data_IF_340821444243
#
_entry.id   IF_340821444243
#
_cell.length_a   1.000
_cell.length_b   1.000
_cell.length_c   1.000
_cell.angle_alpha   90.00
_cell.angle_beta   90.00
_cell.angle_gamma   90.00
#
_symmetry.space_group_name_H-M   'P 1'
#
loop_
_entity.id
_entity.type
_entity.pdbx_description
1 polymer ?
#
# COMPACT_ATOMS: atom_id res chain seq x y z
N UNK A 1 -36.29 22.24 -24.79
CA UNK A 1 -37.30 21.46 -24.36
C UNK A 1 -37.32 19.59 -24.28
N UNK A 2 -37.00 18.89 -23.27
CA UNK A 2 -37.13 17.64 -23.61
C UNK A 2 -38.20 17.00 -24.43
N UNK A 3 -38.02 16.31 -25.61
CA UNK A 3 -38.98 15.32 -26.20
C UNK A 3 -39.30 14.13 -25.24
N UNK A 4 -40.70 13.65 -25.66
CA UNK A 4 -41.22 12.80 -25.15
C UNK A 4 -41.62 11.77 -26.14
N UNK A 5 -41.07 10.26 -26.22
CA UNK A 5 -41.71 9.28 -27.01
C UNK A 5 -43.13 8.41 -25.92
N UNK A 6 -44.02 7.78 -26.43
CA UNK A 6 -44.07 6.73 -25.73
C UNK A 6 -43.72 5.70 -26.42
N UNK A 7 -43.56 4.92 -25.87
CA UNK A 7 -42.98 3.25 -26.42
C UNK A 7 -44.47 2.50 -26.35
N UNK A 8 -44.27 1.34 -27.36
CA UNK A 8 -45.68 0.27 -27.32
C UNK A 8 -45.19 -0.62 -26.19
N UNK A 9 -44.57 -0.69 -25.13
CA UNK A 9 -44.41 -1.49 -23.91
C UNK A 9 -44.91 -0.72 -22.68
N UNK A 10 -45.80 0.16 -22.99
CA UNK A 10 -45.71 1.05 -22.23
C UNK A 10 -45.49 2.29 -21.15
N UNK A 11 -43.72 2.04 -21.61
CA UNK A 11 -43.12 2.84 -21.47
C UNK A 11 -43.11 4.35 -22.16
N UNK A 12 -42.32 5.31 -21.30
CA UNK A 12 -41.97 6.43 -21.90
C UNK A 12 -40.33 7.27 -22.34
N UNK A 13 -39.96 7.12 -23.51
CA UNK A 13 -38.73 7.94 -23.49
C UNK A 13 -38.40 9.33 -23.52
N UNK A 14 -37.43 9.55 -22.92
CA UNK A 14 -37.35 11.39 -22.61
C UNK A 14 -36.25 11.64 -23.44
N UNK A 15 -36.20 12.31 -23.95
CA UNK A 15 -34.88 12.87 -24.83
C UNK A 15 -34.20 14.14 -24.29
N UNK A 16 -33.18 15.00 -24.35
CA UNK A 16 -33.00 16.13 -24.01
C UNK A 16 -31.54 16.50 -24.79
N UNK A 17 -31.63 17.54 -25.64
CA UNK A 17 -30.58 18.28 -26.30
C UNK A 17 -28.90 18.53 -25.56
N UNK A 18 -28.29 18.20 -25.70
CA UNK A 18 -26.85 18.58 -24.84
C UNK A 18 -25.63 19.05 -25.47
N UNK A 19 -26.36 19.72 -26.72
CA UNK A 19 -25.50 20.92 -27.57
C UNK A 19 -24.44 19.80 -28.80
N UNK A 20 -23.59 20.13 -29.01
CA UNK A 20 -23.02 19.74 -29.78
C UNK A 20 -21.56 18.88 -29.58
N UNK A 21 -20.66 18.28 -29.96
CA UNK A 21 -19.58 17.59 -29.91
C UNK A 21 -18.68 18.37 -29.99
N UNK A 22 -17.44 18.29 -29.41
CA UNK A 22 -16.55 19.93 -29.27
C UNK A 22 -15.68 20.01 -30.52
N UNK A 23 -15.79 19.37 -31.47
CA UNK A 23 -15.53 19.46 -33.31
C UNK A 23 -17.00 19.97 -34.12
N UNK A 24 -17.94 19.96 -33.07
CA UNK A 24 -19.20 20.95 -34.05
C UNK A 24 -19.91 20.19 -35.01
N UNK A 25 -19.54 18.77 -34.89
CA UNK A 25 -20.08 17.77 -36.23
C UNK A 25 -21.35 16.77 -35.77
N UNK A 26 -21.96 16.82 -34.33
CA UNK A 26 -22.65 15.83 -34.12
C UNK A 26 -23.24 16.28 -32.69
N UNK A 27 -24.68 16.17 -32.71
CA UNK A 27 -25.52 16.56 -31.91
C UNK A 27 -25.35 15.44 -30.84
N UNK A 28 -25.27 16.31 -29.05
CA UNK A 28 -25.37 15.00 -28.25
C UNK A 28 -26.70 15.51 -27.64
N UNK A 29 -27.38 14.17 -28.13
CA UNK A 29 -28.32 14.12 -26.73
C UNK A 29 -28.61 13.40 -25.66
N UNK A 30 -29.00 13.21 -24.78
CA UNK A 30 -29.31 12.23 -23.65
C UNK A 30 -30.82 11.56 -23.59
N UNK A 31 -30.76 10.73 -23.37
CA UNK A 31 -32.42 10.15 -23.23
C UNK A 31 -32.28 9.32 -21.63
N UNK A 32 -33.35 8.93 -21.15
CA UNK A 32 -33.56 8.55 -19.93
C UNK A 32 -35.11 7.85 -20.02
N UNK A 33 -35.66 6.66 -19.87
CA UNK A 33 -36.23 6.31 -20.18
C UNK A 33 -37.43 5.77 -18.59
N UNK A 34 -38.56 6.07 -18.66
CA UNK A 34 -39.45 6.75 -17.26
C UNK A 34 -40.59 5.20 -17.64
N UNK A 35 -41.09 5.01 -16.52
CA UNK A 35 -42.09 4.15 -16.42
C UNK A 35 -43.18 4.50 -15.23
N UNK A 36 -44.34 4.61 -15.21
CA UNK A 36 -45.51 4.57 -14.12
C UNK A 36 -44.80 4.23 -12.86
N UNK A 37 -44.85 4.40 -11.94
CA UNK A 37 -44.83 3.51 -10.55
C UNK A 37 -45.34 3.04 -10.18
N UNK A 38 -46.61 2.91 -10.41
CA UNK A 38 -47.93 2.22 -10.45
C UNK A 38 -48.80 1.63 -11.41
N UNK A 39 -49.37 0.29 -11.19
CA UNK A 39 -50.05 0.28 -12.76
C UNK A 39 -51.10 0.49 -12.35
N UNK A 40 -52.33 1.08 -11.46
CA UNK A 40 -53.64 1.82 -11.60
C UNK A 40 -53.34 3.33 -11.98
N UNK A 41 -52.04 3.86 -12.15
CA UNK A 41 -52.13 5.49 -12.42
C UNK A 41 -53.34 6.08 -13.36
N UNK A 42 -53.70 7.23 -13.23
CA UNK A 42 -54.69 7.47 -14.47
C UNK A 42 -53.78 8.44 -15.05
N UNK A 43 -54.02 8.68 -16.28
CA UNK A 43 -53.87 9.29 -17.29
C UNK A 43 -53.25 10.43 -17.08
N UNK A 44 -54.13 11.72 -16.43
CA UNK A 44 -53.52 12.39 -15.41
C UNK A 44 -52.51 12.48 -14.26
N UNK A 45 -52.33 11.14 -13.67
CA UNK A 45 -51.57 11.78 -12.80
C UNK A 45 -50.23 10.91 -13.44
N UNK A 46 -49.76 9.84 -14.54
CA UNK A 46 -48.81 9.84 -15.72
C UNK A 46 -48.54 11.28 -16.02
N UNK A 47 -49.61 11.99 -16.83
CA UNK A 47 -48.55 12.82 -17.36
C UNK A 47 -48.28 14.02 -16.31
N UNK A 48 -48.41 14.12 -15.42
CA UNK A 48 -48.28 15.39 -14.52
C UNK A 48 -46.31 14.56 -13.89
N UNK A 49 -46.58 13.75 -13.06
CA UNK A 49 -45.19 12.63 -13.25
C UNK A 49 -44.50 12.54 -14.38
N UNK A 50 -45.04 12.34 -15.32
CA UNK A 50 -43.94 12.34 -16.35
C UNK A 50 -43.15 13.62 -16.69
N UNK A 51 -44.20 14.80 -17.08
CA UNK A 51 -44.04 15.96 -17.02
C UNK A 51 -42.79 16.66 -16.15
N UNK A 52 -43.00 16.27 -14.82
CA UNK A 52 -42.01 16.40 -13.43
C UNK A 52 -40.68 15.56 -13.90
N UNK A 53 -40.98 14.55 -14.42
CA UNK A 53 -39.54 13.63 -14.53
C UNK A 53 -38.40 14.19 -15.70
N UNK A 54 -39.68 14.74 -16.82
CA UNK A 54 -38.67 15.14 -17.65
C UNK A 54 -37.86 17.08 -17.83
N UNK A 55 -38.66 18.01 -16.67
CA UNK A 55 -38.26 18.76 -16.09
C UNK A 55 -37.01 18.62 -15.46
N UNK A 56 -37.07 17.85 -14.42
CA UNK A 56 -35.73 17.18 -13.68
C UNK A 56 -34.97 16.14 -14.33
N UNK A 57 -35.23 16.21 -15.22
CA UNK A 57 -33.86 15.87 -16.43
C UNK A 57 -33.61 16.34 -17.26
N UNK A 58 -34.11 17.21 -17.81
CA UNK A 58 -33.91 18.36 -18.64
C UNK A 58 -32.89 19.55 -17.46
N UNK A 59 -33.33 19.67 -16.44
CA UNK A 59 -32.67 20.60 -15.85
C UNK A 59 -30.71 19.57 -14.93
N UNK A 60 -30.87 18.23 -15.00
CA UNK A 60 -29.91 17.69 -14.72
C UNK A 60 -28.82 17.41 -15.98
N UNK A 61 -29.44 17.69 -17.60
CA UNK A 61 -28.76 17.80 -18.78
C UNK A 61 -28.27 19.27 -18.92
N UNK A 62 -29.18 20.26 -18.22
CA UNK A 62 -28.42 21.77 -18.31
C UNK A 62 -27.45 21.74 -17.54
N UNK A 63 -27.37 21.58 -16.37
CA UNK A 63 -26.33 21.40 -15.11
C UNK A 63 -24.67 20.87 -15.55
N UNK A 64 -24.63 20.41 -16.90
CA UNK A 64 -23.78 19.37 -17.10
C UNK A 64 -23.98 17.96 -16.31
N UNK A 65 -24.74 17.76 -15.62
CA UNK A 65 -24.96 16.10 -15.23
C UNK A 65 -25.40 15.35 -16.47
N UNK A 66 -23.92 14.40 -16.36
CA UNK A 66 -24.19 13.36 -17.62
C UNK A 66 -24.92 12.75 -16.72
N UNK A 67 -26.14 12.23 -17.23
CA UNK A 67 -26.77 10.74 -16.71
C UNK A 67 -25.85 9.18 -17.24
N UNK A 68 -24.70 9.52 -16.15
CA UNK A 68 -23.58 8.18 -16.42
C UNK A 68 -24.45 7.12 -16.02
N UNK A 69 -24.89 5.87 -17.05
CA UNK A 69 -25.34 4.82 -16.80
C UNK A 69 -23.89 4.06 -16.45
N UNK A 70 -22.90 4.27 -16.16
CA UNK A 70 -21.38 3.51 -16.41
C UNK A 70 -21.84 2.71 -14.98
N UNK A 71 -21.04 1.49 -14.98
CA UNK A 71 -21.01 0.68 -13.70
C UNK A 71 -19.58 1.33 -13.24
N UNK A 72 -19.65 1.04 -11.74
CA UNK A 72 -18.74 1.93 -11.32
C UNK A 72 -17.41 1.48 -11.01
N UNK A 73 -17.29 -0.20 -10.99
CA UNK A 73 -15.95 -0.32 -11.87
C UNK A 73 -15.42 -0.24 -13.30
N UNK A 74 -15.79 0.49 -14.32
CA UNK A 74 -15.79 0.92 -15.31
C UNK A 74 -15.19 2.71 -14.64
N UNK A 75 -16.16 2.98 -14.43
CA UNK A 75 -15.49 4.25 -13.95
C UNK A 75 -14.60 4.57 -12.92
N UNK A 76 -14.19 3.33 -12.08
CA UNK A 76 -12.75 3.30 -11.85
C UNK A 76 -11.54 3.50 -12.34
N UNK A 77 -11.80 2.51 -13.26
CA UNK A 77 -10.88 2.53 -14.46
C UNK A 77 -10.30 3.66 -15.16
N UNK A 78 -11.29 4.57 -15.87
CA UNK A 78 -11.24 5.84 -16.01
C UNK A 78 -10.54 6.83 -14.69
N UNK A 79 -10.78 6.58 -13.60
CA UNK A 79 -10.36 7.86 -13.10
C UNK A 79 -9.08 7.36 -12.64
N UNK A 80 -8.47 5.97 -12.60
CA UNK A 80 -7.20 5.59 -12.55
C UNK A 80 -6.47 6.40 -14.08
N UNK A 81 -6.91 5.92 -15.20
CA UNK A 81 -6.52 6.49 -16.07
C UNK A 81 -6.18 8.23 -16.17
N UNK A 82 -7.18 8.70 -16.15
CA UNK A 82 -7.41 10.03 -16.38
C UNK A 82 -7.16 10.90 -15.60
N UNK A 83 -7.08 10.40 -13.68
CA UNK A 83 -6.93 11.02 -12.79
C UNK A 83 -5.61 10.53 -11.51
N UNK A 84 -5.81 9.53 -11.12
CA UNK A 84 -4.89 8.76 -10.20
C UNK A 84 -3.89 8.51 -10.46
N UNK A 85 -3.18 8.59 -12.21
CA UNK A 85 -1.21 8.32 -12.63
C UNK A 85 -0.90 9.67 -12.82
N UNK A 86 -1.91 10.45 -12.64
CA UNK A 86 -1.05 11.62 -12.87
C UNK A 86 -0.93 12.88 -11.92
N UNK A 87 -1.67 12.35 -10.81
CA UNK A 87 -2.06 13.05 -9.49
C UNK A 87 -1.27 12.09 -8.28
N UNK A 88 -1.20 11.14 -8.31
CA UNK A 88 -0.96 10.48 -7.03
C UNK A 88 0.57 9.83 -7.33
N UNK A 89 1.26 9.68 -6.48
CA UNK A 89 2.58 8.78 -6.57
C UNK A 89 2.56 7.39 -7.10
N UNK A 90 3.41 6.54 -7.46
CA UNK A 90 3.02 5.59 -8.14
C UNK A 90 2.55 4.31 -6.92
N UNK A 91 3.52 4.38 -5.70
CA UNK A 91 2.90 3.56 -4.55
C UNK A 91 1.15 3.88 -4.25
N UNK A 92 1.07 5.17 -4.37
CA UNK A 92 -0.56 5.48 -4.01
C UNK A 92 -1.28 4.56 -5.04
N UNK A 93 -0.87 4.88 -6.66
CA UNK A 93 -1.44 4.11 -7.58
C UNK A 93 -1.60 2.83 -7.11
N UNK A 94 -0.51 1.97 -6.88
CA UNK A 94 -0.56 0.50 -6.55
C UNK A 94 -1.21 0.53 -5.31
N UNK A 95 -1.54 0.68 -4.67
CA UNK A 95 -2.08 0.83 -3.43
C UNK A 95 -3.62 0.72 -3.50
N UNK A 96 -4.19 1.97 -4.44
CA UNK A 96 -5.79 1.84 -4.63
C UNK A 96 -5.95 0.48 -5.63
N UNK A 97 -4.86 -0.25 -6.57
CA UNK A 97 -5.21 -1.20 -7.19
C UNK A 97 -4.88 -2.26 -6.19
N UNK A 98 -4.49 -2.43 -5.28
CA UNK A 98 -4.49 -3.34 -4.16
C UNK A 98 -6.17 -3.32 -3.16
N UNK A 99 -7.06 -2.28 -3.38
CA UNK A 99 -8.49 -2.28 -2.52
C UNK A 99 -9.59 -2.56 -4.19
N UNK A 100 -9.27 -3.01 -5.09
CA UNK A 100 -10.26 -2.88 -6.07
C UNK A 100 -10.78 -4.18 -6.34
N UNK A 101 -10.39 -5.31 -6.13
CA UNK A 101 -10.68 -6.45 -5.96
C UNK A 101 -11.99 -6.65 -5.08
N UNK A 102 -11.97 -6.23 -4.02
CA UNK A 102 -12.82 -6.26 -3.14
C UNK A 102 -14.11 -4.80 -3.25
N UNK A 103 -13.66 -4.06 -3.87
CA UNK A 103 -14.25 -2.86 -3.83
C UNK A 103 -15.39 -3.55 -5.22
N UNK A 104 -15.27 -3.97 -6.08
CA UNK A 104 -15.44 -4.17 -7.44
C UNK A 104 -16.44 -5.94 -6.74
N UNK A 105 -16.29 -6.43 -6.28
CA UNK A 105 -17.19 -7.67 -5.62
C UNK A 105 -18.21 -6.71 -5.01
N UNK A 106 -18.21 -5.47 -4.55
CA UNK A 106 -19.35 -5.40 -3.34
C UNK A 106 -20.21 -4.09 -4.43
N UNK A 107 -19.37 -3.24 -5.19
CA UNK A 107 -20.03 -2.11 -5.61
C UNK A 107 -19.55 -2.13 -6.94
N UNK A 108 -18.88 -2.99 -7.47
CA UNK A 108 -18.23 -2.59 -9.01
C UNK A 108 -19.62 -2.87 -10.41
N UNK A 109 -20.15 -3.49 -9.93
CA UNK A 109 -21.51 -4.19 -10.70
C UNK A 109 -22.75 -2.52 -10.75
N UNK A 110 -22.66 -1.99 -9.24
CA UNK A 110 -23.71 -0.81 -9.44
C UNK A 110 -23.46 0.31 -10.74
N UNK A 111 -24.37 1.07 -10.78
CA UNK A 111 -24.25 2.23 -11.78
C UNK A 111 -23.89 3.57 -10.66
N UNK A 112 -23.02 4.00 -11.30
CA UNK A 112 -22.27 5.25 -9.66
C UNK A 112 -23.10 5.75 -9.25
N UNK A 113 -24.25 6.28 -10.60
CA UNK A 113 -25.33 7.38 -10.09
C UNK A 113 -26.47 6.75 -8.90
N UNK A 114 -26.62 5.29 -8.79
CA UNK A 114 -27.09 4.51 -7.58
C UNK A 114 -26.62 4.41 -6.75
N UNK A 115 -24.61 4.20 -6.27
CA UNK A 115 -24.53 4.14 -5.23
C UNK A 115 -24.99 5.01 -4.21
N UNK A 116 -25.50 5.14 -3.00
CA UNK A 116 -26.04 6.06 -2.11
C UNK A 116 -25.50 5.78 -0.89
N UNK A 117 -25.71 6.54 0.23
CA UNK A 117 -24.85 6.10 1.41
C UNK A 117 -25.12 4.76 2.43
N UNK A 118 -26.54 4.37 2.03
CA UNK A 118 -26.69 3.13 2.47
C UNK A 118 -25.91 1.97 1.90
N UNK A 119 -25.90 2.03 0.55
CA UNK A 119 -24.99 1.04 -0.27
C UNK A 119 -23.51 0.96 0.33
N UNK A 120 -22.85 2.49 0.80
CA UNK A 120 -21.69 2.53 1.35
C UNK A 120 -22.01 2.47 2.64
N UNK A 121 -22.96 2.25 3.69
CA UNK A 121 -22.48 1.44 5.12
C UNK A 121 -22.84 0.02 5.08
N UNK A 122 -23.14 -0.67 3.79
CA UNK A 122 -23.76 -1.60 3.29
C UNK A 122 -22.09 -2.57 3.17
N UNK A 123 -21.53 -1.89 2.25
CA UNK A 123 -19.94 -2.38 2.15
C UNK A 123 -18.77 -1.96 3.61
N UNK A 124 -19.45 -1.12 3.93
CA UNK A 124 -18.43 -0.79 5.69
C UNK A 124 -18.68 -2.16 6.26
N UNK A 125 -20.03 -2.67 6.76
CA UNK A 125 -20.26 -3.47 7.25
C UNK A 125 -19.87 -4.79 6.38
N UNK A 126 -19.63 -5.07 5.52
CA UNK A 126 -19.23 -6.38 4.81
C UNK A 126 -18.13 -6.23 5.06
N UNK A 127 -17.19 -4.93 4.62
CA UNK A 127 -15.72 -5.18 4.85
C UNK A 127 -15.28 -6.15 6.51
N UNK A 128 -16.40 -5.04 7.40
CA UNK A 128 -16.13 -5.30 8.63
C UNK A 128 -16.69 -7.35 8.83
N UNK A 129 -16.99 -8.10 8.08
CA UNK A 129 -17.04 -9.44 8.42
C UNK A 129 -15.89 -10.03 7.31
N UNK A 130 -15.26 -9.20 6.49
CA UNK A 130 -13.70 -9.73 5.89
C UNK A 130 -13.09 -9.90 6.52
N UNK A 131 -11.86 -11.06 6.38
CA UNK A 131 -10.71 -11.89 6.51
C UNK A 131 -9.97 -10.99 6.13
N UNK A 132 -8.90 -10.96 6.78
CA UNK A 132 -7.10 -10.33 6.27
C UNK A 132 -7.00 -11.64 4.99
N UNK A 133 -6.89 -11.44 3.66
CA UNK A 133 -6.35 -12.39 2.87
C UNK A 133 -5.07 -12.39 2.95
N UNK A 134 -4.34 -13.89 4.34
CA UNK A 134 -3.53 -14.19 4.06
C UNK A 134 -3.81 -15.42 3.36
N UNK A 135 -2.24 -15.04 2.59
CA UNK A 135 -2.36 -16.86 2.13
C UNK A 135 -2.20 -17.35 3.52
N UNK A 136 -2.90 -18.73 3.06
CA UNK A 136 -2.75 -19.74 4.10
C UNK A 136 -1.07 -20.15 4.73
N UNK A 137 -1.14 -19.99 5.65
CA UNK A 137 0.38 -20.54 6.19
C UNK A 137 0.14 -22.14 6.57
N UNK A 138 1.55 -22.98 6.49
CA UNK A 138 2.17 -24.13 6.51
C UNK A 138 2.62 -24.25 7.86
N UNK A 139 2.27 -25.20 8.72
CA UNK A 139 3.47 -25.94 9.53
C UNK A 139 3.89 -27.00 9.09
N UNK A 140 5.18 -27.63 9.17
CA UNK A 140 5.30 -29.17 8.86
C UNK A 140 5.06 -29.79 10.26
N UNK A 141 4.29 -31.16 9.82
CA UNK A 141 4.13 -32.19 11.00
C UNK A 141 5.64 -33.24 10.99
N UNK A 142 5.92 -33.14 12.45
CA UNK A 142 7.44 -34.14 12.43
C UNK A 142 8.41 -33.90 12.03
N UNK A 143 9.72 -34.21 11.74
CA UNK A 143 10.77 -34.37 11.20
C UNK A 143 11.04 -34.33 10.03
N UNK A 144 11.28 -33.42 9.39
CA UNK A 144 11.21 -32.65 7.42
C UNK A 144 12.48 -33.86 7.09
N UNK A 145 13.91 -33.45 8.31
CA UNK A 145 15.14 -34.28 7.91
C UNK A 145 15.35 -35.20 8.23
N UNK A 146 14.04 -35.80 8.86
CA UNK A 146 14.02 -37.72 8.69
C UNK A 146 13.35 -38.18 7.42
N UNK A 147 12.59 -37.37 6.99
CA UNK A 147 12.15 -37.70 5.79
C UNK A 147 12.94 -37.64 5.03
N UNK A 148 14.08 -36.47 4.44
CA UNK A 148 15.40 -36.17 3.90
C UNK A 148 15.83 -37.56 3.69
N UNK A 149 16.48 -37.90 4.75
CA UNK A 149 17.14 -38.98 4.93
C UNK A 149 17.04 -40.40 4.67
N UNK A 150 15.88 -40.95 4.55
CA UNK A 150 15.18 -41.90 4.78
C UNK A 150 14.93 -41.89 2.75
N UNK A 151 14.49 -40.86 2.23
CA UNK A 151 14.04 -40.71 1.10
C UNK A 151 15.93 -40.79 0.09
N UNK A 152 17.17 -40.19 0.79
CA UNK A 152 18.59 -40.06 0.37
C UNK A 152 18.52 -38.78 -0.58
N UNK A 153 17.68 -37.39 -0.17
CA UNK A 153 17.10 -36.49 -0.78
C UNK A 153 18.15 -35.46 0.35
N UNK A 154 18.81 -34.77 -0.16
CA UNK A 154 19.46 -33.18 0.21
C UNK A 154 18.14 -31.93 0.60
N UNK A 155 18.52 -30.91 1.17
CA UNK A 155 17.28 -29.69 1.61
C UNK A 155 17.74 -29.02 0.00
N UNK A 156 18.91 -28.77 -0.55
CA UNK A 156 19.03 -28.44 -1.76
C UNK A 156 17.85 -28.96 -3.06
N UNK A 157 18.75 -30.87 -3.22
CA UNK A 157 17.79 -31.04 -3.99
C UNK A 157 16.09 -30.98 -3.77
N UNK A 158 15.85 -31.51 -3.10
CA UNK A 158 14.16 -30.64 -2.91
C UNK A 158 13.82 -29.56 -3.21
N UNK A 159 14.32 -28.54 -2.68
CA UNK A 159 14.21 -27.01 -3.26
C UNK A 159 14.13 -27.04 -4.70
N UNK A 160 15.05 -27.91 -5.44
CA UNK A 160 15.19 -27.45 -6.70
C UNK A 160 14.02 -28.17 -7.10
N UNK A 161 13.81 -29.12 -7.25
CA UNK A 161 12.86 -30.42 -7.15
C UNK A 161 10.95 -29.71 -6.68
N UNK A 162 11.00 -28.88 -6.11
CA UNK A 162 9.79 -28.48 -5.82
C UNK A 162 9.60 -26.98 -6.18
N UNK A 163 11.13 -26.33 -7.21
CA UNK A 163 10.93 -25.19 -7.58
C UNK A 163 10.57 -23.87 -5.97
N UNK A 164 11.20 -24.05 -5.43
CA UNK A 164 11.16 -23.34 -3.98
C UNK A 164 12.76 -22.58 -3.24
N UNK A 165 12.84 -21.55 -3.09
CA UNK A 165 13.74 -21.17 -2.46
C UNK A 165 14.48 -22.54 -1.25
N UNK A 166 16.04 -22.42 -1.28
CA UNK A 166 16.21 -23.58 0.00
C UNK A 166 16.01 -22.66 1.51
N UNK A 167 15.82 -21.01 1.17
CA UNK A 167 15.32 -21.06 2.53
C UNK A 167 13.89 -21.33 3.27
N UNK A 168 12.97 -21.32 1.90
CA UNK A 168 11.84 -22.07 2.56
C UNK A 168 12.10 -23.51 2.89
N UNK A 169 12.70 -24.09 2.15
CA UNK A 169 12.99 -25.33 2.52
C UNK A 169 13.73 -25.73 4.26
N UNK A 170 14.61 -24.71 4.96
CA UNK A 170 15.27 -24.39 6.24
C UNK A 170 14.05 -24.24 6.70
N UNK A 171 13.34 -23.33 6.27
CA UNK A 171 11.76 -22.81 7.56
C UNK A 171 11.14 -24.00 7.60
N UNK A 172 10.79 -25.02 6.73
CA UNK A 172 10.03 -26.21 6.86
C UNK A 172 10.67 -26.95 7.90
N UNK A 173 11.96 -27.22 8.05
CA UNK A 173 12.97 -28.39 8.37
C UNK A 173 12.92 -27.68 9.84
N UNK A 174 12.70 -26.75 10.44
CA UNK A 174 12.79 -26.22 11.48
C UNK A 174 11.32 -25.95 12.22
N UNK A 175 10.51 -26.01 11.68
CA UNK A 175 9.03 -26.31 11.67
C UNK A 175 8.34 -24.83 11.97
N UNK A 176 8.86 -24.19 11.01
CA UNK A 176 8.21 -22.46 10.96
C UNK A 176 7.64 -22.63 9.80
N UNK A 177 6.47 -21.16 10.07
CA UNK A 177 5.45 -21.11 8.95
C UNK A 177 5.67 -20.76 7.78
N UNK A 178 5.91 -21.29 6.51
CA UNK A 178 5.74 -21.16 5.13
C UNK A 178 4.52 -20.85 4.51
N UNK A 179 4.44 -19.82 3.11
CA UNK A 179 3.48 -20.30 2.87
C UNK A 179 2.54 -21.59 1.94
N UNK A 180 1.24 -21.83 2.42
CA UNK A 180 0.41 -23.28 2.06
C UNK A 180 0.68 -23.41 0.60
N UNK A 181 0.71 -22.51 -0.42
CA UNK A 181 1.76 -22.74 -1.88
C UNK A 181 2.88 -23.71 -1.83
N UNK A 182 4.05 -23.02 -0.95
CA UNK A 182 5.31 -23.78 -1.11
C UNK A 182 4.88 -24.84 -0.28
N UNK A 183 3.94 -25.21 0.46
CA UNK A 183 3.84 -26.44 1.18
C UNK A 183 3.16 -27.60 0.28
N UNK A 184 2.31 -27.11 -0.83
CA UNK A 184 2.12 -27.89 -1.73
C UNK A 184 2.90 -28.17 -2.61
N UNK A 185 3.94 -27.58 -3.45
CA UNK A 185 4.90 -27.96 -4.07
C UNK A 185 6.28 -29.12 -3.31
N UNK A 186 6.30 -28.18 -2.00
CA UNK A 186 7.05 -29.54 -1.34
C UNK A 186 6.65 -30.62 -1.26
N UNK A 187 5.38 -30.51 -0.51
CA UNK A 187 4.16 -32.41 -0.45
C UNK A 187 4.29 -33.11 -1.81
N UNK A 188 3.91 -32.60 -3.38
CA UNK A 188 4.08 -32.94 -4.68
C UNK A 188 5.51 -33.48 -4.79
N UNK A 189 6.94 -32.80 -4.76
CA UNK A 189 7.67 -33.29 -4.68
C UNK A 189 8.14 -34.51 -3.91
N UNK A 190 7.85 -34.78 -2.50
CA UNK A 190 7.63 -35.26 -2.06
C UNK A 190 7.10 -37.13 -1.98
N UNK A 191 6.18 -36.57 -2.90
CA UNK A 191 4.83 -37.81 -3.34
C UNK A 191 4.11 -37.85 -2.15
N UNK A 192 4.04 -37.47 -1.42
CA UNK A 192 2.88 -37.34 0.00
C UNK A 192 1.95 -35.80 -0.28
N UNK A 193 0.46 -36.92 -0.03
CA UNK A 193 -0.49 -35.49 0.30
C UNK A 193 -0.22 -33.97 1.68
N UNK A 194 -0.52 -33.26 1.20
CA UNK A 194 -0.15 -31.52 1.73
C UNK A 194 -1.02 -31.93 2.51
N UNK A 195 -2.00 -31.91 3.33
CA UNK A 195 -2.47 -32.40 4.20
C UNK A 195 -1.72 -33.20 5.53
N UNK A 196 -1.32 -34.27 4.80
CA UNK A 196 -0.38 -35.17 5.88
C UNK A 196 0.29 -34.96 6.16
N UNK A 197 1.47 -33.76 5.45
CA UNK A 197 2.89 -33.52 6.09
C UNK A 197 2.92 -31.58 6.78
N UNK A 198 1.72 -31.38 6.75
CA UNK A 198 1.20 -29.78 7.12
C UNK A 198 0.00 -29.54 7.63
N UNK A 199 0.45 -28.85 8.53
CA UNK A 199 -0.69 -28.06 9.27
C UNK A 199 -1.30 -26.80 8.63
N UNK A 200 -2.65 -26.58 8.37
CA UNK A 200 -2.95 -25.44 7.51
C UNK A 200 -3.32 -24.51 8.47
N UNK A 201 -2.73 -23.01 8.69
CA UNK A 201 -2.66 -22.27 9.49
C UNK A 201 -3.47 -20.94 9.00
N UNK A 202 -4.44 -20.63 9.01
CA UNK A 202 -4.97 -19.40 8.53
C UNK A 202 -5.27 -18.47 9.86
N UNK A 203 -5.01 -17.50 9.69
CA UNK A 203 -5.09 -16.41 10.65
C UNK A 203 -6.62 -15.47 10.26
N UNK A 204 -7.33 -16.03 11.15
CA UNK A 204 -8.72 -15.52 11.05
C UNK A 204 -9.18 -14.30 11.39
N UNK A 205 -7.82 -13.55 11.07
CA UNK A 205 -8.36 -11.79 11.70
C UNK A 205 -9.01 -11.45 10.27
N UNK A 206 -9.86 -10.73 11.14
CA UNK A 206 -11.00 -9.46 10.69
C UNK A 206 -10.31 -8.36 9.80
N UNK A 207 -10.78 -7.80 9.21
CA UNK A 207 -9.64 -6.49 8.93
C UNK A 207 -9.76 -5.31 9.68
N UNK A 208 -9.13 -4.89 10.02
CA UNK A 208 -9.10 -3.74 11.06
C UNK A 208 -9.80 -2.40 11.00
N UNK A 209 -10.16 -2.01 11.50
CA UNK A 209 -10.72 -0.45 11.33
C UNK A 209 -9.67 0.86 10.38
N UNK A 210 -8.67 0.57 10.48
CA UNK A 210 -7.77 0.96 9.76
C UNK A 210 -7.57 0.87 8.42
N UNK A 211 -7.68 -0.26 8.28
CA UNK A 211 -7.82 -0.69 7.03
C UNK A 211 -9.41 -0.80 6.58
N UNK A 212 -10.19 -0.78 7.00
CA UNK A 212 -11.57 -0.39 6.53
C UNK A 212 -11.86 1.28 6.20
N UNK A 213 -11.48 2.00 7.06
CA UNK A 213 -11.09 3.36 6.31
C UNK A 213 -10.45 3.99 5.39
N UNK A 214 -9.17 2.74 5.16
CA UNK A 214 -8.04 3.01 3.56
C UNK A 214 -9.28 2.52 2.35
N UNK A 215 -10.18 1.45 2.59
CA UNK A 215 -11.09 0.96 1.23
C UNK A 215 -12.16 2.25 1.40
N UNK A 216 -12.77 2.89 2.21
CA UNK A 216 -13.12 3.82 2.27
C UNK A 216 -12.84 5.37 1.72
N UNK A 217 -11.55 5.62 1.98
CA UNK A 217 -11.40 6.31 1.11
C UNK A 217 -10.72 6.28 0.17
N UNK A 218 -10.39 5.49 -0.40
CA UNK A 218 -9.99 5.30 -1.61
C UNK A 218 -11.29 5.33 -2.79
N UNK A 219 -12.47 4.52 -2.22
CA UNK A 219 -13.77 4.70 -2.98
C UNK A 219 -14.47 6.32 -2.77
N UNK A 220 -13.89 6.38 -2.05
CA UNK A 220 -14.38 8.23 -1.27
C UNK A 220 -13.70 9.06 -2.48
N UNK A 221 -12.37 8.98 -2.95
CA UNK A 221 -11.54 9.04 -3.59
C UNK A 221 -12.05 9.44 -5.39
N UNK A 222 -12.40 8.34 -5.57
CA UNK A 222 -13.37 8.12 -6.96
C UNK A 222 -14.60 8.88 -6.98
N UNK A 223 -15.16 8.96 -6.26
CA UNK A 223 -16.46 9.45 -6.12
C UNK A 223 -16.35 11.01 -5.67
N UNK A 224 -15.20 11.70 -4.86
CA UNK A 224 -14.48 13.11 -5.14
C UNK A 224 -14.54 13.43 -6.65
N UNK A 225 -14.02 12.72 -7.61
CA UNK A 225 -13.41 12.86 -8.89
C UNK A 225 -14.68 12.91 -9.70
N UNK A 226 -15.55 11.78 -9.58
CA UNK A 226 -16.91 11.88 -10.06
C UNK A 226 -17.89 13.27 -9.86
N UNK A 227 -17.47 13.55 -9.05
CA UNK A 227 -18.33 15.28 -8.46
C UNK A 227 -17.18 15.99 -8.97
N UNK A 228 -16.25 16.10 -9.23
CA UNK A 228 -15.37 16.92 -9.96
C UNK A 228 -15.86 17.16 -11.22
N UNK A 229 -16.44 16.04 -12.14
CA UNK A 229 -16.19 16.15 -13.29
C UNK A 229 -18.03 16.15 -13.95
N UNK A 230 -18.39 16.22 -12.11
CA UNK A 230 -20.14 16.31 -12.57
C UNK A 230 -21.18 15.08 -13.03
N UNK A 231 -20.62 14.08 -13.05
CA UNK A 231 -21.16 12.86 -13.25
C UNK A 231 -22.16 12.66 -12.19
N UNK A 232 -21.67 12.92 -11.02
CA UNK A 232 -22.63 12.63 -9.55
C UNK A 232 -22.56 14.34 -9.07
N UNK A 233 -24.00 14.07 -8.09
CA UNK A 233 -24.24 15.63 -7.46
C UNK A 233 -23.47 15.53 -6.04
N UNK A 234 -23.24 15.13 -4.99
CA UNK A 234 -22.08 14.23 -4.11
C UNK A 234 -21.95 13.27 -3.84
N UNK A 235 -21.06 13.07 -2.92
CA UNK A 235 -19.56 11.97 -3.06
C UNK A 235 -20.70 11.33 -1.44
N UNK A 236 -20.92 9.69 -1.89
CA UNK A 236 -21.86 9.34 -1.08
C UNK A 236 -21.36 8.72 0.43
N UNK A 237 -19.90 8.73 0.24
CA UNK A 237 -18.65 8.67 1.17
C UNK A 237 -18.89 9.59 2.38
N UNK A 238 -19.30 10.87 2.32
CA UNK A 238 -18.68 11.98 3.40
C UNK A 238 -19.59 11.78 4.41
N UNK A 239 -20.43 10.93 4.52
CA UNK A 239 -21.41 10.77 6.03
C UNK A 239 -21.13 9.19 6.23
N UNK A 240 -20.64 8.69 5.69
CA UNK A 240 -20.44 7.09 6.06
C UNK A 240 -19.75 7.13 7.65
N UNK A 241 -20.42 6.10 8.44
CA UNK A 241 -20.57 5.79 9.88
C UNK A 241 -19.15 4.98 9.94
N UNK A 242 -17.74 4.88 10.04
CA UNK A 242 -16.62 4.52 10.35
C UNK A 242 -16.30 3.67 11.65
N UNK A 243 -15.92 2.67 11.59
CA UNK A 243 -16.09 2.06 12.83
C UNK A 243 -14.61 2.90 13.29
N UNK A 244 -14.87 2.99 14.56
CA UNK A 244 -13.56 3.90 15.47
C UNK A 244 -12.49 2.73 15.33
N UNK A 245 -11.54 4.17 15.22
CA UNK A 245 -9.93 3.65 15.16
C UNK A 245 -9.62 3.23 16.32
N UNK A 246 -8.96 1.79 16.87
CA UNK A 246 -8.20 2.13 18.61
C UNK A 246 -7.11 3.16 18.21
N UNK A 247 -6.84 4.02 19.39
CA UNK A 247 -5.69 4.76 19.48
C UNK A 247 -4.44 3.39 19.47
N UNK A 248 -3.86 3.43 18.77
CA UNK A 248 -2.43 2.34 19.12
C UNK A 248 -1.53 3.21 19.97
N UNK A 249 -1.22 2.84 21.41
CA UNK A 249 0.09 3.41 21.73
C UNK A 249 1.10 3.06 20.73
N UNK A 250 2.48 4.26 20.44
CA UNK A 250 3.32 4.20 19.63
C UNK A 250 4.19 3.74 20.13
N UNK A 251 4.58 2.19 20.58
CA UNK A 251 5.84 1.97 21.05
C UNK A 251 7.21 2.60 20.75
N UNK A 252 7.87 3.26 21.86
CA UNK A 252 9.06 3.93 21.46
C UNK A 252 9.92 3.72 22.69
N UNK A 253 11.54 3.99 22.17
CA UNK A 253 11.98 3.47 23.45
C UNK A 253 12.26 4.42 24.34
N UNK A 254 12.14 4.25 25.69
CA UNK A 254 12.86 5.32 26.74
C UNK A 254 14.06 5.92 26.43
N UNK A 255 14.13 6.67 27.24
CA UNK A 255 15.89 7.09 27.09
C UNK A 255 16.55 6.23 27.58
N UNK A 256 16.38 5.22 28.49
CA UNK A 256 17.80 4.10 28.97
C UNK A 256 17.73 2.98 28.14
N UNK A 257 16.31 2.46 27.60
CA UNK A 257 16.30 1.57 26.34
C UNK A 257 17.22 2.29 25.08
N UNK A 258 16.82 3.74 24.82
CA UNK A 258 17.96 3.63 23.95
C UNK A 258 19.39 4.14 23.88
N UNK A 259 19.75 4.31 25.05
CA UNK A 259 21.12 3.78 25.73
C UNK A 259 21.65 2.84 25.49
N UNK A 260 20.95 2.01 26.04
CA UNK A 260 21.30 0.52 25.84
C UNK A 260 20.98 -0.03 24.63
N UNK A 261 20.62 0.46 23.20
CA UNK A 261 20.47 0.19 22.28
C UNK A 261 21.51 0.88 21.04
N UNK A 262 21.71 2.38 21.63
CA UNK A 262 23.41 2.45 20.97
C UNK A 262 24.54 1.62 21.60
N UNK A 263 24.67 1.10 22.74
CA UNK A 263 25.68 0.59 23.38
C UNK A 263 25.90 -0.71 22.14
N UNK A 264 24.66 -1.46 22.01
CA UNK A 264 24.39 -2.48 21.00
C UNK A 264 24.60 -2.41 19.49
N UNK A 265 24.71 -1.32 19.04
CA UNK A 265 25.24 -0.74 17.47
C UNK A 265 26.76 -0.71 18.21
N UNK A 266 27.24 -0.20 19.11
CA UNK A 266 28.32 0.15 19.24
C UNK A 266 29.37 -0.92 19.29
N UNK A 267 29.15 -2.08 19.99
CA UNK A 267 29.74 -3.48 19.89
C UNK A 267 30.30 -3.91 18.95
N UNK A 268 31.45 -4.43 18.78
CA UNK A 268 32.00 -5.05 17.52
C UNK A 268 31.65 -6.00 16.73
N UNK A 269 30.87 -6.36 17.16
CA UNK A 269 29.94 -7.54 16.70
C UNK A 269 28.93 -7.36 15.73
N UNK A 270 28.44 -5.75 15.83
CA UNK A 270 27.64 -5.40 15.06
C UNK A 270 27.85 -4.77 13.67
N UNK A 271 27.09 -5.12 13.08
CA UNK A 271 27.81 -5.09 11.43
C UNK A 271 27.91 -3.62 10.98
N UNK A 272 28.72 -2.79 10.78
CA UNK A 272 29.00 -1.33 10.47
C UNK A 272 27.31 -1.00 9.60
N UNK A 273 27.13 -1.69 8.59
CA UNK A 273 25.90 -1.04 7.72
C UNK A 273 24.73 -0.53 8.84
N UNK A 274 24.20 -1.84 10.08
CA UNK A 274 23.43 -1.19 11.10
C UNK A 274 23.29 -0.11 11.62
N UNK A 275 24.57 -0.21 12.26
CA UNK A 275 25.51 0.98 12.76
C UNK A 275 24.93 2.03 12.19
N UNK A 276 25.32 2.09 10.96
CA UNK A 276 25.24 3.55 10.44
C UNK A 276 24.30 4.03 10.09
N UNK A 277 23.03 2.98 9.49
CA UNK A 277 22.28 3.27 9.39
C UNK A 277 20.93 3.64 11.08
N UNK A 278 21.23 2.93 12.31
CA UNK A 278 20.68 3.19 12.80
C UNK A 278 20.94 4.55 13.77
N UNK A 279 22.15 5.11 13.14
CA UNK A 279 22.60 6.19 14.16
C UNK A 279 22.01 7.36 12.89
N UNK A 280 22.35 7.21 11.85
CA UNK A 280 21.57 8.37 10.98
C UNK A 280 19.91 8.00 11.49
N UNK A 281 19.55 7.50 11.86
CA UNK A 281 17.92 7.26 12.36
C UNK A 281 17.93 8.15 13.54
N UNK A 282 18.57 7.85 14.32
CA UNK A 282 18.62 8.17 15.56
C UNK A 282 19.24 9.87 15.86
N UNK A 283 20.12 10.07 15.37
CA UNK A 283 20.37 11.16 15.40
C UNK A 283 20.23 12.45 14.11
N UNK A 284 20.25 11.71 12.67
CA UNK A 284 19.25 12.92 12.00
C UNK A 284 17.93 12.93 11.57
N UNK A 285 16.79 11.95 12.69
CA UNK A 285 15.72 11.90 12.80
C UNK A 285 15.67 11.55 10.88
N UNK A 286 15.90 10.66 10.49
CA UNK A 286 15.97 10.99 9.05
C UNK A 286 14.40 9.36 8.65
N UNK A 287 13.78 9.93 7.64
CA UNK A 287 12.64 8.91 7.37
C UNK A 287 13.27 7.47 6.64
N UNK A 288 12.77 6.36 6.67
CA UNK A 288 13.87 4.82 6.38
C UNK A 288 14.18 5.24 4.73
N UNK A 289 13.18 5.74 4.17
CA UNK A 289 13.23 5.76 2.50
C UNK A 289 14.59 6.88 2.24
N UNK A 290 14.36 8.53 2.95
CA UNK A 290 15.85 9.22 3.18
C UNK A 290 17.01 8.37 3.45
N UNK A 291 17.15 7.72 4.35
CA UNK A 291 18.52 6.79 4.48
C UNK A 291 18.37 6.03 3.58
N UNK A 292 17.48 4.93 2.78
CA UNK A 292 18.07 4.18 1.88
C UNK A 292 18.22 4.92 0.49
N UNK A 293 17.52 6.10 0.49
CA UNK A 293 18.59 7.00 -0.90
C UNK A 293 19.23 7.78 -0.78
N UNK A 294 20.75 7.76 0.48
CA UNK A 294 21.66 8.72 0.40
C UNK A 294 22.66 7.79 -0.43
N UNK A 295 23.02 8.76 -0.89
CA UNK A 295 23.97 8.20 -1.82
C UNK A 295 25.71 9.26 -1.55
N UNK A 296 26.68 8.75 -1.37
CA UNK A 296 28.42 9.29 -1.26
C UNK A 296 28.28 10.47 -1.17
N UNK A 297 27.68 11.31 -2.36
CA UNK A 297 27.79 12.50 -2.42
C UNK A 297 27.12 13.46 -1.93
N UNK A 298 25.93 12.74 -1.10
CA UNK A 298 25.29 13.68 -0.37
C UNK A 298 25.63 13.94 1.09
N UNK A 299 26.84 13.33 1.38
CA UNK A 299 27.21 13.94 2.64
C UNK A 299 28.95 14.49 2.50
N UNK A 300 29.01 15.26 3.09
CA UNK A 300 30.27 16.41 2.88
C UNK A 300 30.70 15.89 4.42
N UNK A 301 31.82 15.51 4.53
CA UNK A 301 32.51 14.56 5.36
C UNK A 301 33.34 15.14 5.85
N UNK A 302 33.98 16.41 5.61
CA UNK A 302 34.80 17.44 6.33
C UNK A 302 33.81 18.71 7.56
N UNK A 303 32.91 18.77 6.97
CA UNK A 303 31.44 19.56 7.45
C UNK A 303 30.69 19.19 8.44
N UNK A 304 30.39 17.52 7.92
CA UNK A 304 29.13 16.85 8.45
C UNK A 304 28.26 17.03 8.13
N UNK A 305 27.79 17.85 7.15
CA UNK A 305 26.64 17.87 6.16
C UNK A 305 26.10 16.87 5.38
N UNK A 306 25.09 16.37 6.10
CA UNK A 306 23.96 15.45 5.04
C UNK A 306 22.70 16.19 4.33
N UNK A 307 23.00 15.90 3.39
CA UNK A 307 21.83 16.52 2.61
C UNK A 307 20.52 15.63 1.80
N UNK A 308 19.37 15.40 2.23
CA UNK A 308 18.38 15.04 1.52
C UNK A 308 17.72 15.08 0.32
N UNK A 309 18.15 14.62 -0.54
CA UNK A 309 17.80 14.70 -2.26
C UNK A 309 16.87 13.87 -2.45
N UNK A 310 16.35 12.53 -2.10
CA UNK A 310 15.74 11.47 -2.56
C UNK A 310 15.37 10.92 -1.53
N UNK A 311 14.11 9.99 -2.06
CA UNK A 311 13.82 9.08 -1.12
C UNK A 311 13.31 7.47 -2.27
N UNK A 312 14.05 6.57 -1.72
CA UNK A 312 13.91 5.29 -2.39
C UNK A 312 12.55 4.35 -1.79
N UNK A 313 12.07 3.91 -3.23
CA UNK A 313 10.89 3.32 -2.50
C UNK A 313 11.10 1.61 -3.74
N UNK A 314 10.37 0.81 -3.22
CA UNK A 314 10.41 -0.68 -4.48
C UNK A 314 8.92 -0.94 -4.50
N UNK A 315 8.69 -1.30 -5.78
CA UNK A 315 7.34 -1.87 -5.65
C UNK A 315 7.72 -3.62 -6.40
N UNK A 316 6.43 -4.35 -6.55
CA UNK A 316 7.30 -5.56 -7.17
C UNK A 316 7.25 -5.55 -8.90
N UNK A 317 6.45 -4.37 -9.41
CA UNK A 317 6.07 -4.23 -10.81
C UNK A 317 7.64 -3.37 -11.48
N UNK A 318 8.11 -2.35 -10.38
CA UNK A 318 9.00 -1.19 -11.19
C UNK A 318 9.98 -1.69 -10.36
N UNK A 319 10.68 -2.37 -9.31
CA UNK A 319 11.77 -2.77 -8.48
C UNK A 319 12.22 -1.50 -8.13
N UNK A 320 13.11 -0.86 -7.71
CA UNK A 320 13.71 -0.02 -6.68
C UNK A 320 13.61 1.31 -7.48
N UNK A 321 12.41 2.64 -6.96
CA UNK A 321 13.02 3.57 -8.26
C UNK A 321 12.79 4.64 -6.67
N UNK A 322 13.85 5.67 -7.50
CA UNK A 322 13.56 7.37 -6.03
C UNK A 322 12.37 8.09 -6.65
N UNK A 323 12.01 8.88 -5.89
CA UNK A 323 11.10 9.94 -5.81
C UNK A 323 11.57 11.20 -4.87
N UNK A 324 11.41 11.92 -5.62
CA UNK A 324 11.57 13.25 -4.18
C UNK A 324 11.18 13.38 -3.33
N UNK A 325 11.29 13.74 -2.09
CA UNK A 325 10.78 14.16 -0.92
C UNK A 325 9.28 14.67 -0.64
N UNK A 326 8.72 14.44 -0.64
CA UNK A 326 7.24 14.51 -0.39
C UNK A 326 6.41 15.35 0.20
N UNK A 327 7.53 16.83 0.36
CA UNK A 327 7.41 18.08 0.31
C UNK A 327 8.58 19.11 0.24
N UNK A 328 8.64 20.06 -0.54
CA UNK A 328 10.01 20.95 -0.41
C UNK A 328 10.65 21.53 1.04
N UNK A 329 10.01 21.51 1.90
CA UNK A 329 10.37 20.88 2.90
C UNK A 329 11.16 19.82 3.87
N UNK A 330 10.72 19.09 2.93
CA UNK A 330 12.00 17.88 3.33
C UNK A 330 12.88 17.43 2.83
N UNK A 331 13.08 18.73 1.82
CA UNK A 331 14.63 18.45 0.97
C UNK A 331 15.38 19.68 2.11
N UNK A 332 16.15 18.91 2.89
CA UNK A 332 17.23 19.69 3.64
C UNK A 332 18.73 18.95 3.92
N UNK A 333 19.44 20.28 4.14
CA UNK A 333 20.49 19.60 5.05
C UNK A 333 20.71 19.59 6.76
N UNK A 334 21.19 18.77 7.04
CA UNK A 334 21.74 18.40 8.50
C UNK A 334 22.59 18.35 9.12
N UNK A 335 23.66 18.55 9.89
CA UNK A 335 25.01 18.61 10.48
C UNK A 335 24.82 17.46 11.21
N UNK A 336 25.10 16.34 11.33
CA UNK A 336 25.13 15.44 12.32
C UNK A 336 26.49 15.24 12.99
N UNK A 337 26.78 14.95 14.19
CA UNK A 337 27.57 14.94 15.51
C UNK A 337 28.43 14.02 14.48
N UNK A 338 29.95 14.69 14.91
CA UNK A 338 31.65 13.78 13.87
C UNK A 338 31.34 12.20 14.53
N UNK A 339 30.86 11.79 15.91
CA UNK A 339 30.60 10.10 16.03
C UNK A 339 30.00 9.42 15.05
N UNK A 340 28.56 10.08 14.19
CA UNK A 340 27.79 9.56 13.01
C UNK A 340 28.84 9.49 11.76
N UNK A 341 29.67 10.64 11.52
CA UNK A 341 30.12 10.61 10.73
C UNK A 341 31.28 10.24 10.32
N UNK A 342 31.89 9.43 11.69
CA UNK A 342 32.66 8.74 11.46
C UNK A 342 32.07 7.25 11.44
N UNK A 343 31.16 7.10 11.84
CA UNK A 343 30.60 5.23 11.54
C UNK A 343 30.31 5.11 9.87
N UNK A 344 29.92 6.40 9.33
CA UNK A 344 29.72 6.76 8.02
C UNK A 344 31.18 6.54 7.15
N UNK A 345 31.77 6.93 7.36
CA UNK A 345 33.53 6.68 7.26
C UNK A 345 33.75 5.27 7.23
N UNK A 346 33.36 4.67 8.77
CA UNK A 346 33.81 3.10 8.51
C UNK A 346 32.84 2.35 7.55
N UNK A 347 31.49 2.46 6.99
CA UNK A 347 30.94 2.23 6.03
C UNK A 347 31.17 2.11 4.93
N UNK A 348 31.77 3.30 4.79
CA UNK A 348 32.32 3.61 3.13
C UNK A 348 33.77 2.38 2.82
N UNK A 349 34.58 2.72 4.01
CA UNK A 349 35.90 1.53 3.80
C UNK A 349 35.43 0.48 3.63
N UNK A 350 34.64 -0.52 4.52
CA UNK A 350 34.12 -1.29 4.70
C UNK A 350 33.82 -1.80 3.19
N UNK A 351 32.24 -0.94 2.66
CA UNK A 351 31.72 -1.03 0.91
C UNK A 351 33.22 -0.94 0.14
N UNK A 352 34.26 -0.37 0.02
CA UNK A 352 34.93 -0.13 -0.59
C UNK A 352 35.99 -1.23 -0.70
N UNK A 353 36.04 -2.42 0.38
CA UNK A 353 36.94 -3.41 0.65
C UNK A 353 36.12 -4.49 0.00
N UNK A 354 34.83 -4.54 0.02
CA UNK A 354 34.13 -5.54 -0.40
C UNK A 354 34.01 -5.51 -1.86
N UNK A 355 33.92 -3.99 -2.84
CA UNK A 355 33.93 -4.06 -3.94
C UNK A 355 35.65 -4.84 -4.50
N UNK A 356 36.54 -4.36 -4.02
CA UNK A 356 37.63 -4.88 -4.17
C UNK A 356 38.05 -6.57 -4.25
N UNK A 357 37.15 -6.95 -3.45
CA UNK A 357 36.94 -8.78 -2.96
C UNK A 357 36.29 -9.52 -4.04
N UNK A 358 35.37 -8.48 -4.75
CA UNK A 358 33.90 -9.08 -5.55
C UNK A 358 34.81 -8.87 -7.28
N UNK A 359 35.58 -7.46 -7.00
CA UNK A 359 35.36 -7.53 -8.32
C UNK A 359 34.71 -6.99 -9.49
N UNK A 360 34.57 -7.48 -10.48
CA UNK A 360 33.45 -7.72 -11.65
C UNK A 360 32.41 -8.13 -10.63
N UNK A 361 31.98 -8.91 -9.83
CA UNK A 361 30.81 -9.01 -9.44
C UNK A 361 30.31 -8.56 -8.55
N UNK A 362 31.02 -7.85 -8.35
CA UNK A 362 30.20 -5.94 -7.54
C UNK A 362 29.67 -5.41 -8.62
N UNK A 363 27.96 -4.88 -8.21
CA UNK A 363 27.05 -4.07 -8.58
C UNK A 363 27.39 -2.93 -8.02
N UNK A 364 28.01 -1.94 -9.25
CA UNK A 364 28.34 -0.22 -8.70
C UNK A 364 27.03 0.53 -8.79
N UNK A 365 27.24 0.63 -7.65
CA UNK A 365 26.67 1.83 -7.16
C UNK A 365 26.85 3.47 -6.45
N UNK A 366 26.49 4.03 -6.02
CA UNK A 366 26.37 5.49 -5.30
C UNK A 366 25.89 5.32 -4.29
N UNK A 367 25.01 4.30 -3.87
CA UNK A 367 24.85 4.36 -2.43
C UNK A 367 24.94 3.92 -1.65
N UNK A 368 24.65 4.43 0.16
CA UNK A 368 25.47 4.28 1.09
C UNK A 368 24.61 2.65 1.58
N UNK A 369 24.07 2.38 1.47
CA UNK A 369 23.11 0.80 2.17
C UNK A 369 22.61 -0.02 1.17
N UNK A 370 23.59 -0.89 0.69
CA UNK A 370 23.92 -2.06 -0.31
C UNK A 370 23.62 -3.27 0.24
N UNK A 371 23.70 -4.32 -0.34
CA UNK A 371 23.64 -5.51 -0.42
C UNK A 371 25.11 -5.90 -0.50
N UNK A 372 25.48 -7.29 0.10
CA UNK A 372 26.73 -7.64 0.05
C UNK A 372 27.48 -7.77 -1.51
N UNK A 373 26.76 -7.71 -2.43
CA UNK A 373 27.33 -8.12 -3.68
C UNK A 373 26.78 -6.28 -4.83
N UNK A 374 26.69 -5.05 -3.86
CA UNK A 374 26.54 -3.80 -4.32
C UNK A 374 25.28 -3.66 -4.97
N UNK A 375 23.85 -3.98 -4.42
CA UNK A 375 22.85 -4.25 -4.78
C UNK A 375 21.86 -3.14 -3.88
N UNK A 376 21.32 -2.51 -4.09
CA UNK A 376 20.32 -1.65 -3.39
C UNK A 376 19.49 -2.13 -2.16
N UNK A 377 20.24 -2.42 -1.09
CA UNK A 377 19.41 -2.82 0.51
C UNK A 377 17.76 -2.27 0.51
N UNK A 378 17.30 -3.84 0.86
CA UNK A 378 15.75 -4.10 0.53
C UNK A 378 15.20 -2.71 2.18
N UNK A 379 14.10 -2.50 2.12
CA UNK A 379 13.50 -1.72 3.22
C UNK A 379 12.85 -2.52 4.16
N UNK A 380 13.26 -3.34 3.79
CA UNK A 380 12.23 -4.78 4.92
C UNK A 380 13.79 -4.78 6.17
N UNK A 381 14.97 -4.64 5.48
CA UNK A 381 16.12 -5.49 6.32
C UNK A 381 16.50 -4.76 7.51
N UNK A 382 16.82 -3.83 7.74
CA UNK A 382 17.06 -2.67 8.87
C UNK A 382 16.04 -2.87 9.78
N UNK A 383 14.53 -2.97 9.68
CA UNK A 383 13.59 -3.77 10.50
C UNK A 383 13.54 -5.24 10.80
N UNK A 384 13.90 -5.74 10.02
CA UNK A 384 14.14 -7.30 10.21
C UNK A 384 15.32 -7.59 11.40
N UNK A 385 16.55 -6.68 11.13
CA UNK A 385 17.40 -6.88 11.98
C UNK A 385 17.07 -6.34 13.39
N UNK A 386 16.58 -5.11 13.43
CA UNK A 386 16.31 -3.92 14.63
C UNK A 386 15.45 -5.22 15.57
N UNK A 387 14.48 -6.15 15.04
CA UNK A 387 13.25 -6.67 15.05
C UNK A 387 14.10 -8.20 16.20
N UNK A 388 14.86 -8.71 15.59
CA UNK A 388 16.30 -9.82 16.46
C UNK A 388 16.56 -9.34 16.76
N UNK A 389 17.42 -8.10 17.16
CA UNK A 389 18.09 -7.13 18.02
C UNK A 389 17.49 -6.75 19.36
N UNK A 390 15.98 -6.31 19.04
CA UNK A 390 15.20 -6.01 20.13
C UNK A 390 14.61 -7.84 20.78
N UNK A 391 14.89 -8.21 19.95
CA UNK A 391 13.80 -9.75 20.52
C UNK A 391 15.63 -10.34 21.48
N UNK A 392 16.82 -10.19 20.78
CA UNK A 392 17.76 -11.13 21.82
C UNK A 392 18.20 -9.96 23.17
N UNK A 393 18.26 -8.87 23.37
CA UNK A 393 18.52 -8.07 24.55
C UNK A 393 17.28 -7.75 24.73
N UNK A 394 16.06 -8.36 24.62
CA UNK A 394 15.00 -8.19 25.59
C UNK A 394 14.74 -6.74 26.03
N UNK A 395 14.64 -5.96 24.69
CA UNK A 395 14.40 -4.34 24.41
C UNK A 395 12.63 -4.84 23.66
N UNK A 396 12.06 -3.44 23.74
CA UNK A 396 10.86 -3.78 23.36
C UNK A 396 11.03 -3.58 21.86
N UNK A 397 9.69 -4.09 21.07
CA UNK A 397 9.79 -3.74 19.51
C UNK A 397 8.70 -2.51 18.92
N UNK A 398 9.83 -1.78 18.77
CA UNK A 398 9.79 -0.61 18.27
C UNK A 398 9.80 -0.99 16.57
N UNK A 399 9.43 0.25 15.68
CA UNK A 399 9.18 0.14 13.89
C UNK A 399 10.03 1.24 14.25
N UNK A 400 10.62 1.57 13.04
CA UNK A 400 11.70 2.49 12.07
C UNK A 400 11.40 3.57 12.40
N UNK A 401 9.96 4.34 12.61
CA UNK A 401 9.60 5.20 12.45
C UNK A 401 9.93 5.96 13.93
N UNK A 402 9.57 5.28 14.50
CA UNK A 402 9.50 5.75 16.38
C UNK A 402 11.18 6.15 16.46
N UNK A 403 12.03 6.13 16.42
CA UNK A 403 13.45 6.53 15.76
C UNK A 403 13.62 8.30 15.75
N UNK A 404 12.55 8.52 14.47
CA UNK A 404 12.31 9.91 14.37
C UNK A 404 11.41 10.46 15.08
N UNK A 405 10.72 9.98 16.06
CA UNK A 405 9.98 10.57 17.24
C UNK A 405 10.63 10.32 18.34
N UNK A 406 11.57 9.54 18.78
CA UNK A 406 12.87 9.51 19.33
C UNK A 406 13.89 10.50 19.29
N UNK A 407 14.25 10.90 18.11
CA UNK A 407 14.74 12.52 17.54
C UNK A 407 13.95 13.12 18.22
N UNK A 408 12.98 13.24 18.02
CA UNK A 408 12.20 15.02 18.11
C UNK A 408 12.37 14.71 19.66
N UNK A 409 11.98 13.98 20.70
CA UNK A 409 11.55 13.86 21.64
C UNK A 409 13.17 14.25 22.66
N UNK A 410 14.51 14.00 22.34
CA UNK A 410 15.57 14.26 22.50
C UNK A 410 15.70 15.54 22.24
N UNK A 411 15.56 16.32 21.27
CA UNK A 411 15.65 17.94 20.34
C UNK A 411 14.92 18.78 21.47
N UNK A 412 13.74 18.32 22.02
CA UNK A 412 12.75 18.67 22.79
C UNK A 412 13.53 18.89 24.20
N UNK A 413 13.57 17.54 25.05
CA UNK A 413 14.81 17.72 26.34
C UNK A 413 15.67 18.38 25.94
N UNK A 414 16.12 18.36 25.15
CA UNK A 414 17.57 19.44 25.34
C UNK A 414 17.31 20.67 24.98
N UNK A 415 16.46 21.20 25.08
CA UNK A 415 15.88 22.64 24.64
C UNK A 415 15.78 23.48 23.68
N UNK A 416 16.06 22.61 22.06
CA UNK A 416 15.67 23.17 20.87
C UNK A 416 14.72 23.26 20.48
N UNK A 417 14.45 24.55 19.65
CA UNK A 417 12.48 24.96 19.33
C UNK A 417 12.58 23.92 18.07
N UNK A 418 11.92 23.06 18.55
CA UNK A 418 11.72 22.02 17.20
C UNK A 418 10.29 22.49 16.52
N UNK A 419 10.46 24.07 15.57
CA UNK A 419 9.36 23.87 14.56
C UNK A 419 9.51 24.09 13.56
#
# INVERSE_FOLDING_TARGET
MAQIEKRANGSYRIRVFCGYSADGTKQKSQSMTWRPSRPNMTEKQIEKALNKAAFDFEEKCRSGQTVNAEKFENFCETWFENYAERTLKPSGVERCREYTPRVYEKLGHLRIDRITPREIDGFITWLGKQHVEKTANAAFRGDLKAILSHKDMTQKSLAEQAGVSSQTIKSATESKLIRWENAEKISAALGEPCQKLFDKRTDDKMLSPKTIKNYVSFVSSVFDYAVHIKAIKENPCKNAALPKIPQAEHKMFTIDEAKRFLDILDRDDTPIKYRAFFHLAIFGGFRRGEILGLEWEDIDFDTGIVHIRRTVHYSKERGYYDTEPKSRKSVRALTLPSGVIFTVKQLRNEQLSQRLKLGDKWHSTSRLFTTWDGHQMHGATPFTWLTKTCEQYGLPKVNLHSFRHLNASLLISSGVDVK
#
